data_IF_927848698659
#
_entry.id   IF_927848698659
#
_cell.length_a   1.000
_cell.length_b   1.000
_cell.length_c   1.000
_cell.angle_alpha   90.00
_cell.angle_beta   90.00
_cell.angle_gamma   90.00
#
_symmetry.space_group_name_H-M   'P 1'
#
loop_
_entity.id
_entity.type
_entity.pdbx_description
1 polymer ?
#
# COMPACT_ATOMS: atom_id res chain seq x y z
N UNK A 1 -30.89 -56.95 -6.03
CA UNK A 1 -30.04 -55.70 -6.44
C UNK A 1 -28.90 -55.17 -6.80
N UNK A 2 -29.39 -54.13 -7.67
CA UNK A 2 -28.12 -54.49 -8.74
C UNK A 2 -26.66 -53.45 -8.00
N UNK A 3 -25.63 -54.21 -8.28
CA UNK A 3 -24.61 -53.38 -7.53
C UNK A 3 -24.13 -52.59 -8.51
N UNK A 4 -24.22 -51.59 -8.48
CA UNK A 4 -23.41 -50.60 -9.34
C UNK A 4 -22.30 -50.59 -9.51
N UNK A 5 -21.72 -51.03 -10.66
CA UNK A 5 -20.48 -51.10 -10.89
C UNK A 5 -19.56 -49.58 -11.04
N UNK A 6 -18.74 -49.25 -10.11
CA UNK A 6 -17.94 -48.11 -9.95
C UNK A 6 -17.54 -47.90 -11.49
N UNK A 7 -17.44 -46.96 -12.16
CA UNK A 7 -16.80 -46.14 -12.91
C UNK A 7 -16.00 -45.27 -12.99
N UNK A 8 -14.53 -45.95 -12.10
CA UNK A 8 -13.52 -44.84 -11.65
C UNK A 8 -12.64 -43.64 -12.35
N UNK A 9 -12.64 -44.35 -13.84
CA UNK A 9 -12.24 -43.29 -14.75
C UNK A 9 -13.41 -42.17 -14.96
N UNK A 10 -14.61 -42.84 -15.18
CA UNK A 10 -15.42 -41.85 -15.36
C UNK A 10 -15.63 -41.01 -14.58
N UNK A 11 -15.43 -41.55 -12.79
CA UNK A 11 -15.97 -40.01 -12.01
C UNK A 11 -14.41 -39.76 -11.79
N UNK A 12 -13.28 -39.74 -12.20
CA UNK A 12 -12.36 -38.97 -11.83
C UNK A 12 -12.34 -38.04 -13.21
N UNK A 13 -12.93 -38.22 -14.35
CA UNK A 13 -12.92 -36.81 -15.55
C UNK A 13 -13.79 -36.28 -15.17
N UNK A 14 -14.69 -36.84 -14.31
CA UNK A 14 -16.19 -35.66 -13.90
C UNK A 14 -15.49 -34.78 -12.69
N UNK A 15 -14.58 -35.25 -12.17
CA UNK A 15 -13.66 -34.44 -11.06
C UNK A 15 -13.02 -33.24 -11.43
N UNK A 16 -12.29 -33.84 -12.21
CA UNK A 16 -10.91 -33.45 -13.08
C UNK A 16 -11.98 -32.25 -13.84
N UNK A 17 -12.93 -32.47 -14.78
CA UNK A 17 -13.76 -31.29 -15.31
C UNK A 17 -14.38 -30.44 -14.53
N UNK A 18 -14.74 -30.66 -13.34
CA UNK A 18 -15.53 -29.89 -12.01
C UNK A 18 -14.46 -29.21 -11.57
N UNK A 19 -13.29 -29.06 -11.14
CA UNK A 19 -11.99 -28.77 -11.17
C UNK A 19 -11.81 -27.71 -11.33
N UNK A 20 -11.20 -27.85 -13.15
CA UNK A 20 -10.82 -27.00 -14.01
C UNK A 20 -11.87 -26.13 -14.39
N UNK A 21 -13.32 -25.96 -14.25
CA UNK A 21 -14.47 -25.75 -14.63
C UNK A 21 -14.58 -24.30 -13.53
N UNK A 22 -14.33 -24.97 -12.18
CA UNK A 22 -13.95 -23.78 -11.32
C UNK A 22 -12.94 -22.93 -10.94
N UNK A 23 -11.62 -23.39 -11.39
CA UNK A 23 -10.65 -22.78 -11.72
C UNK A 23 -10.67 -21.71 -12.86
N UNK A 24 -11.24 -22.40 -13.73
CA UNK A 24 -11.12 -21.43 -15.12
C UNK A 24 -12.52 -20.18 -14.41
N UNK A 25 -13.44 -20.21 -14.01
CA UNK A 25 -14.16 -19.36 -13.44
C UNK A 25 -14.01 -18.74 -12.74
N UNK A 26 -12.64 -18.73 -11.83
CA UNK A 26 -11.81 -17.85 -10.45
C UNK A 26 -10.99 -16.68 -12.05
N UNK A 27 -10.01 -17.76 -12.86
CA UNK A 27 -9.36 -16.87 -13.75
C UNK A 27 -9.93 -15.39 -14.26
N UNK A 28 -11.06 -15.78 -14.92
CA UNK A 28 -12.04 -14.99 -15.69
C UNK A 28 -12.67 -14.05 -14.87
N UNK A 29 -12.94 -14.39 -13.85
CA UNK A 29 -13.58 -12.96 -12.71
C UNK A 29 -12.47 -12.03 -12.25
N UNK A 30 -11.32 -12.23 -12.25
CA UNK A 30 -10.18 -10.89 -12.75
C UNK A 30 -9.99 -10.51 -11.74
N UNK A 31 -10.14 -10.60 -10.10
CA UNK A 31 -9.23 -10.34 -8.88
C UNK A 31 -8.25 -10.90 -8.73
N UNK A 32 -7.01 -10.94 -9.17
CA UNK A 32 -5.54 -11.53 -9.26
C UNK A 32 -4.76 -10.58 -8.44
N UNK A 33 -5.13 -9.71 -7.67
CA UNK A 33 -4.76 -8.72 -6.45
C UNK A 33 -5.95 -8.69 -5.40
N UNK A 34 -5.62 -9.66 -4.44
CA UNK A 34 -6.73 -9.49 -3.16
C UNK A 34 -6.69 -8.02 -2.62
N UNK A 35 -7.61 -7.73 -1.97
CA UNK A 35 -7.96 -6.36 -1.42
C UNK A 35 -7.15 -6.29 -0.32
N UNK A 36 -5.80 -5.21 -0.27
CA UNK A 36 -4.90 -5.17 0.93
C UNK A 36 -6.12 -4.70 2.19
N UNK A 37 -5.83 -5.76 3.59
CA UNK A 37 -7.02 -4.96 4.95
C UNK A 37 -6.40 -4.14 5.29
N UNK A 38 -7.15 -3.67 6.16
CA UNK A 38 -6.54 -2.09 6.82
C UNK A 38 -5.20 -2.13 7.57
N UNK A 39 -4.79 -3.80 8.27
CA UNK A 39 -3.66 -3.86 8.63
C UNK A 39 -2.68 -3.59 7.75
N UNK A 40 -2.53 -4.33 6.04
CA UNK A 40 -1.80 -4.32 4.83
C UNK A 40 -1.73 -3.36 4.38
N UNK A 41 -2.20 -2.25 4.45
CA UNK A 41 -2.29 -0.83 4.06
C UNK A 41 -0.99 0.04 3.70
N UNK A 42 -0.46 -0.72 4.60
CA UNK A 42 0.40 0.05 4.98
C UNK A 42 1.60 1.74 4.85
N UNK A 43 2.34 2.22 4.45
CA UNK A 43 2.45 3.56 4.57
C UNK A 43 3.73 4.23 3.87
N UNK A 44 4.10 5.22 3.61
CA UNK A 44 5.48 5.75 3.96
C UNK A 44 5.89 6.75 4.87
N UNK A 45 7.25 5.87 5.63
CA UNK A 45 8.25 6.85 6.08
C UNK A 45 9.54 8.08 5.45
N UNK A 46 8.77 8.76 5.65
CA UNK A 46 10.14 10.02 4.59
C UNK A 46 11.06 10.52 5.86
N UNK A 47 11.85 10.37 6.27
CA UNK A 47 13.23 10.92 7.20
C UNK A 47 14.04 12.12 6.44
N UNK A 48 13.24 13.18 6.81
CA UNK A 48 14.47 14.71 5.83
C UNK A 48 15.56 15.12 6.80
N UNK A 49 16.65 15.17 6.61
CA UNK A 49 17.77 15.67 7.56
C UNK A 49 17.90 17.15 7.01
N UNK A 50 17.69 18.35 8.01
CA UNK A 50 18.08 19.30 7.36
C UNK A 50 19.24 19.70 7.33
N UNK A 51 20.01 20.81 6.65
CA UNK A 51 21.45 20.80 6.54
C UNK A 51 22.02 21.94 7.34
N UNK A 52 23.47 21.55 7.80
CA UNK A 52 23.71 22.71 8.81
C UNK A 52 23.15 22.78 10.18
N UNK A 53 23.48 24.12 11.10
CA UNK A 53 23.08 23.35 12.02
C UNK A 53 21.30 24.62 12.27
N UNK A 54 20.45 24.10 12.01
CA UNK A 54 19.09 25.12 12.47
C UNK A 54 18.69 25.49 13.59
N UNK A 55 17.59 26.36 14.03
CA UNK A 55 17.54 26.55 15.04
C UNK A 55 15.91 25.73 14.95
N UNK A 56 15.40 26.40 16.19
CA UNK A 56 14.18 25.37 16.56
C UNK A 56 13.47 25.69 15.53
N UNK A 57 13.28 27.09 15.21
CA UNK A 57 12.13 28.07 14.94
C UNK A 57 12.10 27.80 13.58
N UNK A 58 13.66 27.44 12.64
CA UNK A 58 12.72 26.88 11.45
C UNK A 58 12.96 25.76 10.90
N UNK A 59 13.08 24.58 11.86
CA UNK A 59 12.60 23.21 12.15
C UNK A 59 10.78 23.57 11.49
N UNK A 60 10.75 24.44 12.49
CA UNK A 60 8.82 24.27 13.29
C UNK A 60 8.18 25.00 11.96
N UNK A 61 8.99 26.07 10.91
CA UNK A 61 8.79 26.77 9.86
C UNK A 61 8.65 25.89 8.79
N UNK A 62 9.56 24.56 8.80
CA UNK A 62 10.02 23.98 7.80
C UNK A 62 8.62 23.01 7.73
N UNK A 63 8.81 22.25 9.00
CA UNK A 63 7.46 21.10 9.12
C UNK A 63 5.97 21.73 8.59
N UNK A 64 5.84 22.71 9.03
CA UNK A 64 4.45 23.16 8.53
C UNK A 64 4.81 23.42 7.07
N UNK A 65 5.47 23.89 6.23
CA UNK A 65 5.63 24.00 4.87
C UNK A 65 5.24 22.85 4.64
N UNK A 66 5.81 22.04 5.17
CA UNK A 66 5.97 20.37 4.66
C UNK A 66 4.70 19.89 4.71
N UNK A 67 3.61 20.23 5.97
CA UNK A 67 2.49 19.54 6.12
C UNK A 67 1.67 20.26 5.12
N UNK A 68 1.84 21.79 4.64
CA UNK A 68 0.91 22.30 3.78
C UNK A 68 0.97 21.55 2.28
N UNK A 69 2.19 21.65 1.88
CA UNK A 69 2.69 20.35 0.75
C UNK A 69 2.01 18.69 0.78
N UNK A 70 1.77 18.14 1.96
CA UNK A 70 1.42 17.17 2.13
C UNK A 70 -0.28 17.30 1.51
N UNK A 71 -0.64 18.07 2.90
CA UNK A 71 -2.14 18.03 2.48
C UNK A 71 -2.38 18.41 1.18
N UNK A 72 -1.95 19.74 0.46
CA UNK A 72 -2.36 20.26 -1.09
C UNK A 72 -2.08 18.96 -2.20
N UNK A 73 -1.27 17.86 -1.73
CA UNK A 73 -0.96 16.88 -2.76
C UNK A 73 -1.78 15.45 -2.47
N UNK A 74 -3.68 16.22 -1.49
CA UNK A 74 -4.66 15.12 -1.27
C UNK A 74 -4.46 14.15 -0.47
N UNK A 75 -3.97 14.23 0.46
CA UNK A 75 -3.15 12.99 1.60
C UNK A 75 -4.01 13.32 2.24
N UNK A 76 -4.84 12.57 3.06
CA UNK A 76 -5.81 13.30 4.49
C UNK A 76 -5.60 12.96 5.62
N UNK A 77 -4.81 12.07 6.06
CA UNK A 77 -4.22 11.87 7.20
C UNK A 77 -2.54 11.49 7.33
N UNK A 78 -1.76 12.38 6.63
CA UNK A 78 -0.27 12.15 6.68
C UNK A 78 0.26 13.20 7.95
N UNK A 79 0.77 12.72 9.17
CA UNK A 79 1.90 13.37 10.26
C UNK A 79 3.32 13.65 9.90
N UNK A 80 3.19 14.76 10.41
CA UNK A 80 4.30 15.46 10.01
C UNK A 80 5.09 16.43 11.74
N UNK A 81 6.41 15.32 11.93
CA UNK A 81 6.95 15.58 13.01
C UNK A 81 8.29 16.16 13.24
N UNK A 82 8.81 16.96 13.66
CA UNK A 82 10.00 17.41 14.49
C UNK A 82 10.98 16.56 15.17
N UNK A 83 11.84 15.64 14.84
CA UNK A 83 12.94 14.60 15.79
C UNK A 83 14.26 15.30 16.14
N UNK A 84 14.80 15.24 17.25
CA UNK A 84 16.00 15.76 17.59
C UNK A 84 15.99 17.29 17.25
N UNK A 85 16.87 17.87 17.09
CA UNK A 85 18.10 18.91 16.50
C UNK A 85 17.62 19.06 15.02
N UNK A 86 17.20 18.19 14.20
CA UNK A 86 17.70 18.14 13.13
C UNK A 86 16.74 17.11 11.82
N UNK A 87 16.17 16.46 12.78
CA UNK A 87 15.12 15.64 11.27
C UNK A 87 13.44 16.34 11.58
N UNK A 88 13.38 15.54 10.47
CA UNK A 88 11.51 16.10 10.29
C UNK A 88 11.42 14.49 9.66
N UNK A 89 10.37 13.78 9.97
CA UNK A 89 9.42 12.57 9.68
C UNK A 89 8.08 12.75 9.20
N UNK A 90 7.93 12.34 8.25
CA UNK A 90 6.58 12.22 7.45
C UNK A 90 6.29 10.92 7.61
N UNK A 91 4.75 10.97 7.55
CA UNK A 91 4.47 9.47 7.76
C UNK A 91 2.87 9.39 6.91
N UNK A 92 2.98 8.93 5.73
CA UNK A 92 1.61 8.75 5.09
C UNK A 92 1.63 7.32 5.10
N UNK A 93 0.18 7.32 5.48
CA UNK A 93 -0.35 6.12 5.12
C UNK A 93 -1.30 5.92 3.99
N UNK A 94 -1.45 4.59 3.49
CA UNK A 94 -1.40 4.12 2.07
C UNK A 94 -0.45 3.98 0.74
N UNK A 95 -0.78 2.99 -0.06
CA UNK A 95 0.14 3.52 -1.44
C UNK A 95 0.30 4.79 -1.58
N UNK A 96 1.50 5.29 -1.59
CA UNK A 96 2.29 6.54 -1.80
C UNK A 96 2.60 6.22 -3.23
N UNK A 97 2.02 7.00 -3.79
CA UNK A 97 3.13 6.96 -4.76
C UNK A 97 4.22 7.86 -5.09
N UNK A 98 5.47 7.38 -6.01
CA UNK A 98 6.80 7.69 -5.99
C UNK A 98 6.58 9.24 -6.49
N UNK A 99 5.13 9.86 -7.28
CA UNK A 99 4.98 11.71 -7.28
C UNK A 99 4.84 12.35 -6.17
N UNK A 100 4.78 11.76 -4.78
CA UNK A 100 4.33 12.72 -3.66
C UNK A 100 5.51 12.65 -3.17
N UNK A 101 6.78 12.00 -3.42
CA UNK A 101 8.27 11.72 -2.98
C UNK A 101 8.91 13.13 -2.90
N UNK A 102 8.67 13.60 -4.64
CA UNK A 102 9.68 14.10 -5.69
C UNK A 102 8.72 15.82 -5.34
N UNK A 103 7.54 15.80 -4.92
CA UNK A 103 6.89 16.89 -4.37
C UNK A 103 7.32 17.33 -2.98
N UNK A 104 7.37 16.43 -1.95
CA UNK A 104 7.71 16.89 -0.56
C UNK A 104 9.59 17.37 -0.58
N UNK A 105 10.61 16.68 -1.42
CA UNK A 105 11.54 16.82 -1.37
C UNK A 105 12.21 17.82 -2.27
N UNK A 106 11.56 18.68 -3.10
CA UNK A 106 11.31 19.30 -4.32
C UNK A 106 11.57 20.79 -3.23
N UNK A 107 13.24 20.96 -3.36
CA UNK A 107 13.56 22.29 -2.72
C UNK A 107 13.50 23.71 -3.62
N UNK A 108 12.68 24.44 -2.77
CA UNK A 108 12.61 25.77 -3.95
C UNK A 108 13.95 27.05 -3.65
#
# INVERSE_FOLDING_TARGET
>A
MARKTARPGRTLVVFFLVVAISYGLVVIGGTWKPALGLDLKGGTRITMIASGSPTKDNLNEAAAIIDQRVNGSGVTEAEVTTQGSKYIVVEIPGDTSNSLVDTVTRTA
#
